data_IF_647447992659
#
_entry.id   IF_647447992659
#
_cell.length_a   1.000
_cell.length_b   1.000
_cell.length_c   1.000
_cell.angle_alpha   90.00
_cell.angle_beta   90.00
_cell.angle_gamma   90.00
#
_symmetry.space_group_name_H-M   'P 1'
#
loop_
_entity.id
_entity.type
_entity.pdbx_description
1 polymer ?
#
# COMPACT_ATOMS: atom_id res chain seq x y z
N UNK A 1 -4.70 -35.99 87.69
CA UNK A 1 -3.57 -36.54 88.12
C UNK A 1 -2.40 -36.60 87.22
N UNK A 2 -1.10 -36.02 86.83
CA UNK A 2 0.33 -36.35 87.04
C UNK A 2 0.44 -37.08 84.89
N UNK A 3 1.15 -35.60 84.80
CA UNK A 3 1.96 -36.11 83.73
C UNK A 3 2.83 -36.67 84.34
N UNK A 4 3.54 -37.86 83.49
CA UNK A 4 5.04 -37.94 83.37
C UNK A 4 5.20 -38.36 81.92
N UNK A 5 5.88 -37.96 80.60
CA UNK A 5 7.68 -37.42 80.63
C UNK A 5 8.18 -38.25 79.80
N UNK A 6 8.48 -37.56 78.72
CA UNK A 6 9.95 -37.74 78.06
C UNK A 6 10.47 -38.93 76.79
N UNK A 7 10.59 -38.90 75.59
CA UNK A 7 11.64 -38.10 74.86
C UNK A 7 13.17 -39.01 74.68
N UNK A 8 14.10 -38.89 73.92
CA UNK A 8 13.69 -38.37 72.26
C UNK A 8 14.66 -39.07 71.42
N UNK A 9 15.34 -38.51 70.41
CA UNK A 9 15.21 -38.40 69.16
C UNK A 9 16.24 -39.15 68.04
N UNK A 10 16.15 -38.50 66.65
CA UNK A 10 16.90 -38.26 65.42
C UNK A 10 16.89 -39.94 64.60
N UNK A 11 16.73 -39.69 63.56
CA UNK A 11 17.04 -38.65 62.51
C UNK A 11 16.42 -39.32 60.95
N UNK A 12 15.54 -38.07 60.25
CA UNK A 12 16.16 -37.51 58.89
C UNK A 12 15.29 -37.55 58.01
N UNK A 13 15.59 -36.73 56.64
CA UNK A 13 14.56 -35.93 56.79
C UNK A 13 13.40 -35.67 55.82
N UNK A 14 12.40 -34.89 55.89
CA UNK A 14 11.61 -34.41 54.63
C UNK A 14 11.78 -33.49 53.69
N UNK A 15 11.50 -33.84 52.06
CA UNK A 15 11.67 -32.88 50.81
C UNK A 15 11.19 -33.45 49.88
N UNK A 16 10.75 -32.76 48.87
CA UNK A 16 9.03 -31.98 49.00
C UNK A 16 8.21 -32.08 47.74
N UNK A 17 7.04 -31.65 47.44
CA UNK A 17 6.00 -31.52 47.05
C UNK A 17 6.11 -32.15 45.66
N UNK A 18 5.26 -32.77 44.81
CA UNK A 18 5.38 -33.50 43.49
C UNK A 18 4.39 -31.87 42.95
N UNK A 19 5.36 -31.75 41.88
CA UNK A 19 5.13 -31.03 40.61
C UNK A 19 4.04 -31.75 39.20
N UNK A 20 2.58 -31.38 39.39
CA UNK A 20 1.86 -31.31 38.25
C UNK A 20 2.59 -31.12 36.72
N UNK A 21 3.14 -32.74 36.18
CA UNK A 21 3.46 -32.62 34.88
C UNK A 21 2.48 -32.18 33.66
N UNK A 22 1.81 -30.80 33.81
CA UNK A 22 1.09 -31.02 32.29
C UNK A 22 1.97 -31.29 31.31
N UNK A 23 1.82 -32.78 30.66
CA UNK A 23 2.36 -32.98 29.13
C UNK A 23 1.28 -32.33 28.49
N UNK A 24 2.18 -31.47 27.27
CA UNK A 24 2.46 -31.28 26.03
C UNK A 24 0.80 -31.22 25.50
N UNK A 25 0.10 -30.44 25.60
CA UNK A 25 -1.01 -29.78 24.64
C UNK A 25 0.00 -29.46 23.63
N UNK A 26 -0.52 -29.80 22.96
CA UNK A 26 0.31 -29.52 21.19
C UNK A 26 0.31 -28.03 20.65
N UNK A 27 1.49 -27.68 20.96
CA UNK A 27 1.70 -26.03 20.50
C UNK A 27 1.13 -26.26 19.23
N UNK A 28 -0.05 -25.48 19.07
CA UNK A 28 -0.92 -25.01 17.69
C UNK A 28 0.40 -23.89 17.53
N UNK A 29 0.96 -24.24 17.09
CA UNK A 29 2.44 -23.16 15.45
C UNK A 29 1.65 -22.63 14.95
N UNK A 30 0.70 -21.44 15.75
CA UNK A 30 0.06 -20.40 14.85
C UNK A 30 1.19 -19.36 14.39
N UNK A 31 2.08 -19.99 13.04
CA UNK A 31 3.54 -19.05 12.61
C UNK A 31 2.26 -17.78 12.08
N UNK A 32 3.20 -16.71 12.52
CA UNK A 32 2.63 -15.86 11.95
C UNK A 32 3.44 -15.47 10.82
N UNK A 33 2.77 -15.61 9.45
CA UNK A 33 3.44 -16.35 8.27
C UNK A 33 2.72 -14.85 7.22
N UNK A 34 2.91 -13.82 7.43
CA UNK A 34 2.75 -12.32 7.24
C UNK A 34 3.40 -12.32 5.68
N UNK A 35 2.91 -11.51 4.89
CA UNK A 35 3.84 -11.26 3.64
C UNK A 35 4.72 -10.18 3.75
N UNK A 36 5.94 -11.13 2.96
CA UNK A 36 7.37 -9.85 3.16
C UNK A 36 7.53 -9.16 1.76
N UNK A 37 6.80 -8.01 2.31
CA UNK A 37 6.78 -6.69 1.69
C UNK A 37 8.84 -6.75 1.35
N UNK A 38 8.55 -5.72 0.14
CA UNK A 38 10.01 -5.69 -0.73
C UNK A 38 10.93 -4.09 -0.01
N UNK A 39 12.48 -4.15 0.02
CA UNK A 39 13.05 -3.22 0.84
C UNK A 39 12.28 -2.12 0.74
N UNK A 40 12.36 -0.94 0.79
CA UNK A 40 12.47 0.87 0.96
C UNK A 40 13.44 1.37 0.61
N UNK A 41 13.88 1.97 0.13
CA UNK A 41 14.61 3.56 0.02
C UNK A 41 14.54 4.88 -0.09
N UNK A 42 15.13 5.23 1.00
CA UNK A 42 14.55 6.85 1.19
C UNK A 42 14.74 7.41 -0.19
N UNK A 43 13.17 8.36 -0.94
CA UNK A 43 13.81 9.49 -1.70
C UNK A 43 13.06 10.85 -1.64
N UNK A 44 14.16 10.92 -0.62
CA UNK A 44 14.05 13.03 -0.27
C UNK A 44 12.78 12.98 0.62
N UNK A 45 13.11 12.18 1.66
CA UNK A 45 12.02 12.03 2.70
C UNK A 45 10.84 10.51 2.17
N UNK A 46 10.57 10.65 1.54
CA UNK A 46 9.61 9.37 1.49
C UNK A 46 10.35 7.89 1.04
N UNK A 47 10.03 6.86 1.81
CA UNK A 47 10.55 5.14 1.88
C UNK A 47 9.42 4.89 0.58
N UNK A 48 9.95 4.78 -0.65
CA UNK A 48 10.14 4.14 -1.81
C UNK A 48 10.41 2.45 -2.26
N UNK A 49 9.68 1.63 -2.67
CA UNK A 49 10.57 0.35 -2.49
C UNK A 49 10.77 0.26 -4.04
N UNK A 50 12.02 -0.07 -4.36
CA UNK A 50 12.51 -0.45 -5.84
C UNK A 50 11.94 -1.42 -6.24
N UNK A 51 10.80 -2.16 -6.97
CA UNK A 51 10.13 -2.83 -7.01
C UNK A 51 9.60 -3.06 -8.79
N UNK A 52 9.85 -4.33 -9.34
CA UNK A 52 8.64 -4.45 -10.67
C UNK A 52 7.23 -4.84 -10.71
N UNK A 53 7.01 -4.50 -11.70
CA UNK A 53 5.56 -4.51 -12.06
C UNK A 53 5.14 -6.54 -11.57
N UNK A 54 6.41 -7.63 -11.77
CA UNK A 54 6.00 -9.03 -11.75
C UNK A 54 5.87 -9.08 -9.86
N UNK A 55 7.07 -8.54 -9.24
CA UNK A 55 7.10 -8.40 -7.82
C UNK A 55 6.02 -7.69 -6.82
N UNK A 56 5.75 -6.07 -7.14
CA UNK A 56 4.31 -5.88 -6.66
C UNK A 56 3.25 -6.56 -6.94
N UNK A 57 3.13 -7.03 -8.35
CA UNK A 57 1.55 -7.43 -8.51
C UNK A 57 1.70 -8.91 -7.68
N UNK A 58 2.81 -9.70 -7.50
CA UNK A 58 3.17 -11.03 -6.88
C UNK A 58 2.21 -10.84 -5.18
N UNK A 59 3.16 -9.54 -4.92
CA UNK A 59 3.39 -9.38 -3.42
C UNK A 59 2.09 -9.03 -2.88
N UNK A 60 1.42 -8.11 -3.52
CA UNK A 60 -0.46 -7.66 -3.36
C UNK A 60 -0.85 -8.46 -3.59
N UNK A 61 -1.18 -9.66 -4.47
CA UNK A 61 -1.89 -10.70 -4.13
C UNK A 61 -1.78 -11.61 -3.53
N UNK A 62 -0.13 -11.90 -3.33
CA UNK A 62 -0.18 -12.85 -1.76
C UNK A 62 -0.73 -12.39 -0.51
N UNK A 63 -0.86 -10.92 -0.24
CA UNK A 63 -1.29 -10.33 0.58
C UNK A 63 -3.16 -10.34 0.71
N UNK A 64 -3.39 -10.04 -0.27
CA UNK A 64 -4.89 -10.33 -0.97
C UNK A 64 -5.45 -11.17 -0.67
N UNK A 65 -5.18 -12.43 -0.40
CA UNK A 65 -5.42 -13.49 -0.18
C UNK A 65 -5.29 -13.93 0.94
N UNK A 66 -4.73 -13.59 2.00
CA UNK A 66 -4.76 -13.61 3.26
C UNK A 66 -5.48 -12.46 3.75
N UNK A 67 -6.10 -11.51 3.18
CA UNK A 67 -6.81 -10.64 3.51
C UNK A 67 -5.75 -9.81 4.36
N UNK A 68 -4.74 -9.51 4.44
CA UNK A 68 -3.64 -8.72 5.07
C UNK A 68 -4.04 -7.23 5.14
N UNK A 69 -4.70 -6.71 5.81
CA UNK A 69 -4.37 -5.20 6.17
C UNK A 69 -3.01 -4.31 5.73
N UNK A 70 -3.09 -3.81 4.63
CA UNK A 70 -1.72 -3.70 4.23
C UNK A 70 -1.97 -2.07 3.24
N UNK A 71 -1.93 -1.23 3.01
CA UNK A 71 -1.65 0.03 2.03
C UNK A 71 -0.02 -0.13 0.90
N UNK A 72 -0.65 -0.16 -0.18
CA UNK A 72 0.06 0.31 -1.13
C UNK A 72 -0.03 1.65 -1.69
N UNK A 73 1.04 2.39 -2.43
CA UNK A 73 0.68 3.52 -3.17
C UNK A 73 1.61 3.60 -4.43
N UNK A 74 0.99 4.82 -5.19
CA UNK A 74 1.87 4.72 -6.62
C UNK A 74 2.28 6.08 -6.37
N UNK A 75 3.62 6.23 -6.12
CA UNK A 75 3.67 8.14 -5.91
C UNK A 75 5.18 8.11 -7.27
N UNK A 76 4.40 9.25 -8.00
CA UNK A 76 4.74 9.95 -8.75
C UNK A 76 5.83 10.95 -8.29
N UNK A 77 6.24 11.66 -8.95
CA UNK A 77 7.18 13.42 -8.88
C UNK A 77 6.16 14.09 -7.60
N UNK A 78 4.59 14.21 -8.22
CA UNK A 78 4.14 14.81 -7.20
C UNK A 78 3.87 14.89 -5.92
N UNK A 79 3.17 13.39 -5.71
CA UNK A 79 3.82 13.15 -4.36
C UNK A 79 4.42 12.98 -3.39
N UNK A 80 5.88 12.03 -3.96
CA UNK A 80 7.16 12.62 -3.78
C UNK A 80 7.57 13.39 -3.09
N UNK A 81 7.14 14.87 -3.97
CA UNK A 81 7.68 16.29 -3.33
C UNK A 81 6.43 16.44 -2.31
N UNK A 82 4.77 16.24 -2.45
CA UNK A 82 4.53 16.12 -1.39
C UNK A 82 3.97 15.93 -0.47
N UNK A 83 4.50 14.94 -0.11
CA UNK A 83 5.04 13.94 1.00
C UNK A 83 6.28 14.06 1.74
N UNK A 84 7.20 14.50 0.68
CA UNK A 84 8.92 14.82 1.23
C UNK A 84 8.61 16.27 1.76
N UNK A 85 7.84 17.02 1.58
CA UNK A 85 7.68 18.16 1.91
C UNK A 85 6.92 18.50 3.46
N UNK A 86 6.31 17.59 3.63
CA UNK A 86 5.51 18.05 4.62
C UNK A 86 5.44 16.71 6.10
N UNK A 87 6.18 17.17 6.99
CA UNK A 87 6.08 16.28 7.89
C UNK A 87 5.27 15.10 8.50
N UNK A 88 3.59 15.92 8.82
CA UNK A 88 2.87 14.88 8.79
C UNK A 88 2.17 13.72 7.71
N UNK A 89 2.45 14.27 6.58
CA UNK A 89 2.04 13.67 5.22
C UNK A 89 3.20 12.12 5.37
N UNK A 90 4.71 12.90 5.51
CA UNK A 90 5.76 11.96 5.90
C UNK A 90 5.74 10.66 6.55
N UNK A 91 5.32 11.47 7.38
CA UNK A 91 5.12 10.23 8.71
C UNK A 91 4.59 8.62 8.43
N UNK A 92 3.24 9.89 7.30
CA UNK A 92 1.70 8.50 7.46
C UNK A 92 2.35 7.77 6.41
N UNK A 93 3.09 8.05 5.12
CA UNK A 93 3.12 7.66 4.16
C UNK A 93 4.53 6.17 3.90
N UNK A 94 5.17 6.77 5.05
CA UNK A 94 6.77 6.17 5.12
C UNK A 94 6.32 4.78 5.89
N UNK A 95 4.63 4.59 6.69
CA UNK A 95 4.29 2.99 7.23
C UNK A 95 3.77 2.35 6.11
N UNK A 96 3.49 2.72 4.72
CA UNK A 96 3.07 1.71 4.20
C UNK A 96 4.13 0.86 3.83
N UNK A 97 3.51 -0.19 3.49
CA UNK A 97 3.90 -1.93 3.64
C UNK A 97 5.04 -1.60 1.96
N UNK A 98 4.26 -0.77 0.98
CA UNK A 98 4.38 -0.21 -0.78
C UNK A 98 4.22 0.75 -1.15
N UNK A 99 5.46 1.44 -1.50
CA UNK A 99 5.61 2.56 -2.37
C UNK A 99 6.21 2.32 -3.69
N UNK A 100 5.18 2.19 -4.38
CA UNK A 100 5.68 1.93 -5.77
C UNK A 100 6.43 3.00 -6.67
N UNK A 101 7.41 3.07 -7.37
CA UNK A 101 8.31 3.88 -8.17
C UNK A 101 7.43 4.30 -9.59
N UNK A 102 6.44 5.32 -9.80
CA UNK A 102 5.30 5.90 -10.51
C UNK A 102 5.94 7.16 -11.07
N UNK A 103 6.40 6.28 -12.28
CA UNK A 103 6.98 7.59 -13.02
C UNK A 103 8.51 7.67 -13.90
N UNK A 104 9.13 7.79 -14.77
CA UNK A 104 10.12 7.71 -15.11
C UNK A 104 11.20 8.27 -14.19
N UNK A 105 11.13 9.52 -14.00
CA UNK A 105 11.64 10.57 -12.86
C UNK A 105 11.91 9.65 -12.04
N UNK A 106 10.84 9.18 -11.02
CA UNK A 106 11.05 8.36 -9.76
C UNK A 106 12.18 7.26 -10.44
N UNK A 107 11.44 6.24 -11.37
CA UNK A 107 12.87 5.33 -11.39
C UNK A 107 14.27 5.56 -11.53
N UNK A 108 14.18 7.05 -12.39
CA UNK A 108 15.50 7.36 -12.67
C UNK A 108 16.86 7.72 -11.75
N UNK A 109 16.00 8.43 -10.57
CA UNK A 109 16.12 8.89 -9.24
C UNK A 109 16.66 7.22 -8.42
N UNK A 110 15.85 6.80 -8.30
CA UNK A 110 16.04 5.04 -7.59
C UNK A 110 17.54 4.81 -8.25
N UNK A 111 17.09 4.63 -9.29
CA UNK A 111 18.75 3.65 -10.47
C UNK A 111 20.37 4.49 -10.02
N UNK A 112 19.83 6.13 -10.38
CA UNK A 112 21.00 6.67 -10.14
C UNK A 112 21.20 6.70 -8.35
N UNK A 113 20.85 6.93 -7.51
CA UNK A 113 20.98 6.86 -6.08
C UNK A 113 21.69 5.82 -5.44
N UNK A 114 20.99 4.70 -5.97
CA UNK A 114 21.00 3.38 -5.10
C UNK A 114 21.05 2.15 -6.42
N UNK A 115 21.42 2.26 -7.36
CA UNK A 115 21.94 1.18 -8.37
C UNK A 115 21.10 0.38 -8.55
N UNK A 116 19.43 0.47 -8.24
CA UNK A 116 18.48 -0.70 -8.28
C UNK A 116 18.19 -1.21 -9.53
N UNK A 117 18.72 -0.73 -10.40
CA UNK A 117 18.71 -1.53 -11.79
C UNK A 117 17.26 -1.70 -12.34
N UNK A 118 16.51 -0.80 -12.01
CA UNK A 118 15.05 -1.00 -11.99
C UNK A 118 14.92 -1.00 -13.91
N UNK A 119 14.35 -1.73 -14.63
CA UNK A 119 14.16 -2.04 -15.63
C UNK A 119 13.11 -0.78 -16.40
N UNK A 120 11.72 -0.27 -15.60
CA UNK A 120 10.94 -0.15 -15.76
C UNK A 120 10.64 0.55 -14.47
N UNK A 121 9.18 1.84 -14.78
CA UNK A 121 8.74 2.55 -13.64
C UNK A 121 7.52 1.78 -13.13
N UNK A 122 6.78 1.22 -11.99
CA UNK A 122 5.82 1.01 -11.70
C UNK A 122 4.43 1.83 -11.90
N UNK A 123 4.15 2.51 -12.55
CA UNK A 123 2.70 3.07 -12.70
C UNK A 123 1.64 2.71 -12.28
N UNK A 124 0.47 3.12 -11.73
CA UNK A 124 -0.70 3.19 -11.00
C UNK A 124 -1.52 2.14 -11.81
N UNK A 125 -1.39 2.97 -13.78
CA UNK A 125 -2.92 2.26 -14.01
C UNK A 125 -2.35 1.22 -14.81
N UNK A 126 -1.06 0.82 -15.13
CA UNK A 126 -0.61 -0.69 -15.51
C UNK A 126 -0.60 -1.40 -14.25
N UNK A 127 -0.34 -1.08 -13.69
CA UNK A 127 -0.55 -2.30 -12.09
C UNK A 127 -1.70 -2.35 -11.89
N UNK A 128 -2.78 -1.41 -11.72
CA UNK A 128 -4.49 -1.68 -11.56
C UNK A 128 -4.43 -3.18 -12.29
N UNK A 129 -4.17 -2.72 -13.95
CA UNK A 129 -4.14 -4.02 -15.24
C UNK A 129 -4.07 -5.78 -14.33
N UNK A 130 -2.55 -5.02 -13.87
CA UNK A 130 -1.89 -6.46 -13.86
C UNK A 130 -2.49 -7.52 -12.66
N UNK A 131 -2.57 -6.46 -11.54
CA UNK A 131 -3.38 -7.05 -10.56
C UNK A 131 -4.61 -7.74 -10.53
N UNK A 132 -5.53 -6.92 -11.18
CA UNK A 132 -6.90 -7.46 -11.96
C UNK A 132 -6.31 -8.94 -12.04
N UNK A 133 -5.79 -9.25 -13.57
CA UNK A 133 -5.59 -10.30 -14.08
C UNK A 133 -4.75 -11.29 -13.02
N UNK A 134 -3.85 -11.35 -12.34
CA UNK A 134 -3.35 -12.19 -11.34
C UNK A 134 -4.90 -12.41 -10.21
N UNK A 135 -5.39 -11.36 -9.87
CA UNK A 135 -6.92 -11.61 -8.79
C UNK A 135 -7.53 -12.40 -9.75
N UNK A 136 -7.90 -12.45 -11.09
CA UNK A 136 -8.77 -12.99 -11.50
C UNK A 136 -8.11 -14.90 -11.35
N UNK A 137 -6.95 -14.97 -11.65
CA UNK A 137 -6.46 -16.38 -11.59
C UNK A 137 -6.12 -16.61 -10.48
N UNK A 138 -6.10 -16.10 -9.59
CA UNK A 138 -5.71 -16.72 -7.98
C UNK A 138 -7.13 -15.97 -7.48
N UNK A 139 -8.39 -15.93 -8.05
CA UNK A 139 -10.19 -16.07 -6.77
C UNK A 139 -9.64 -15.28 -6.35
N UNK A 140 -9.21 -14.07 -5.85
CA UNK A 140 -8.88 -12.62 -4.87
C UNK A 140 -10.19 -11.71 -5.54
N UNK A 141 -11.19 -11.25 -4.66
CA UNK A 141 -11.72 -10.47 -5.13
C UNK A 141 -11.59 -9.26 -4.61
N UNK A 142 -11.96 -8.46 -5.41
CA UNK A 142 -11.63 -6.77 -5.48
C UNK A 142 -12.29 -5.78 -5.20
N UNK A 143 -12.35 -5.02 -4.50
CA UNK A 143 -13.37 -3.53 -4.09
C UNK A 143 -12.88 -2.23 -4.79
N UNK A 144 -13.63 -1.74 -5.56
CA UNK A 144 -13.39 -0.46 -6.04
C UNK A 144 -13.91 0.89 -5.24
N UNK A 145 -13.02 1.43 -5.00
CA UNK A 145 -13.72 2.58 -4.05
C UNK A 145 -13.26 4.50 -4.42
N UNK A 146 -13.51 4.91 -5.05
CA UNK A 146 -13.28 6.53 -5.94
C UNK A 146 -14.36 6.55 -7.37
N UNK A 147 -13.48 7.22 -7.75
CA UNK A 147 -13.80 7.78 -9.15
C UNK A 147 -15.64 8.66 -8.80
N UNK A 148 -16.34 9.07 -10.11
CA UNK A 148 -17.58 9.59 -10.02
C UNK A 148 -18.69 8.23 -9.95
N UNK A 149 -19.85 8.14 -9.58
CA UNK A 149 -20.88 6.75 -9.37
C UNK A 149 -20.75 6.88 -11.01
N UNK A 150 -20.30 7.14 -12.12
CA UNK A 150 -20.20 6.87 -13.84
C UNK A 150 -19.38 6.42 -14.33
N UNK A 151 -17.91 6.69 -13.56
CA UNK A 151 -16.65 6.30 -13.46
C UNK A 151 -16.18 4.95 -13.13
N UNK A 152 -16.95 5.03 -12.07
CA UNK A 152 -16.46 3.48 -10.93
C UNK A 152 -17.44 2.82 -11.00
N UNK A 153 -18.45 2.73 -12.12
CA UNK A 153 -19.52 1.64 -12.51
C UNK A 153 -19.01 1.58 -13.93
N UNK A 154 -18.82 2.61 -14.57
CA UNK A 154 -17.74 1.60 -15.94
C UNK A 154 -16.37 1.27 -15.76
N UNK A 155 -15.79 1.45 -15.09
CA UNK A 155 -14.37 0.69 -14.45
C UNK A 155 -14.58 -0.63 -14.15
N UNK A 156 -15.32 -1.06 -13.22
CA UNK A 156 -16.01 -2.12 -12.95
C UNK A 156 -16.32 -3.39 -14.24
N UNK A 157 -17.24 -2.56 -15.32
CA UNK A 157 -18.19 -2.96 -16.81
C UNK A 157 -16.49 -3.72 -17.08
N UNK A 158 -15.33 -2.88 -17.05
CA UNK A 158 -14.69 -2.80 -18.45
C UNK A 158 -13.39 -3.89 -18.23
N UNK A 159 -13.04 -3.76 -16.73
CA UNK A 159 -12.80 -4.91 -15.84
C UNK A 159 -12.90 -6.49 -16.09
N UNK A 160 -14.64 -6.05 -15.98
CA UNK A 160 -15.50 -7.57 -16.27
C UNK A 160 -15.35 -8.27 -17.21
N UNK A 161 -15.12 -7.44 -18.24
CA UNK A 161 -15.04 -7.59 -19.75
C UNK A 161 -13.69 -8.21 -20.27
N UNK A 162 -12.79 -7.72 -19.57
CA UNK A 162 -11.53 -7.49 -20.01
C UNK A 162 -10.76 -8.92 -18.87
N UNK A 163 -11.05 -9.26 -18.00
CA UNK A 163 -10.82 -10.71 -17.41
C UNK A 163 -11.66 -11.56 -17.13
N UNK A 164 -11.75 -12.62 -17.98
CA UNK A 164 -12.92 -13.51 -17.41
C UNK A 164 -12.45 -14.42 -16.11
N UNK A 165 -13.45 -14.24 -14.71
CA UNK A 165 -12.81 -14.73 -13.79
C UNK A 165 -12.68 -13.85 -12.76
N UNK A 166 -12.68 -12.30 -12.80
CA UNK A 166 -12.43 -11.59 -12.06
C UNK A 166 -13.44 -11.25 -11.26
N UNK A 167 -13.25 -10.97 -9.49
CA UNK A 167 -14.67 -11.22 -9.04
C UNK A 167 -14.60 -9.75 -8.00
N UNK A 168 -15.73 -8.75 -8.98
CA UNK A 168 -15.99 -7.11 -7.99
C UNK A 168 -16.91 -7.84 -7.16
N UNK A 169 -16.76 -7.63 -5.81
CA UNK A 169 -16.90 -7.97 -4.59
C UNK A 169 -18.11 -6.52 -4.07
N UNK A 170 -17.54 -5.73 -4.85
CA UNK A 170 -18.25 -4.20 -4.32
C UNK A 170 -17.35 -2.79 -4.88
N UNK A 171 -18.28 -1.66 -5.67
CA UNK A 171 -17.70 -0.50 -6.00
C UNK A 171 -18.73 0.63 -5.65
N UNK A 172 -18.32 1.24 -5.07
CA UNK A 172 -18.76 2.70 -4.60
C UNK A 172 -18.11 4.29 -5.37
N UNK A 173 -18.79 5.33 -5.20
CA UNK A 173 -18.55 7.06 -5.25
C UNK A 173 -18.58 7.15 -4.03
N UNK A 174 -17.40 7.62 -2.90
CA UNK A 174 -17.71 8.65 -2.06
C UNK A 174 -18.33 9.94 -2.52
N UNK A 175 -19.03 10.59 -1.85
CA UNK A 175 -19.41 12.10 -1.84
C UNK A 175 -18.46 12.54 -1.96
N UNK A 176 -18.18 13.78 -2.57
CA UNK A 176 -17.49 14.94 -3.09
C UNK A 176 -17.41 16.01 -1.98
N UNK A 177 -17.39 15.70 -0.60
CA UNK A 177 -16.93 15.89 0.92
C UNK A 177 -16.18 15.11 1.71
N UNK A 178 -15.83 15.61 3.14
CA UNK A 178 -15.46 14.62 4.09
C UNK A 178 -16.84 13.69 4.47
N UNK A 179 -16.68 12.68 4.38
CA UNK A 179 -17.34 11.79 5.49
C UNK A 179 -17.90 11.89 6.85
N UNK A 180 -19.07 11.50 7.35
CA UNK A 180 -19.65 11.46 8.49
C UNK A 180 -18.69 10.24 9.25
N UNK A 181 -18.41 10.30 10.58
CA UNK A 181 -17.86 8.99 11.16
C UNK A 181 -19.26 8.43 10.70
N UNK A 182 -20.16 8.28 10.78
CA UNK A 182 -20.82 6.98 10.64
C UNK A 182 -20.84 6.49 9.25
N UNK A 183 -20.97 7.82 7.98
CA UNK A 183 -20.61 7.49 6.64
C UNK A 183 -19.52 6.45 6.73
N UNK A 184 -18.21 6.85 6.88
CA UNK A 184 -16.82 6.59 7.24
C UNK A 184 -16.85 4.74 8.01
N UNK A 185 -17.60 4.64 9.50
CA UNK A 185 -17.66 3.51 9.33
C UNK A 185 -18.67 2.57 9.06
N UNK A 186 -19.99 3.56 8.03
CA UNK A 186 -20.11 2.11 6.96
C UNK A 186 -19.78 1.53 5.56
N UNK A 187 -18.66 3.00 5.20
CA UNK A 187 -17.72 2.13 3.92
C UNK A 187 -17.16 1.00 4.56
N UNK A 188 -16.28 1.16 5.71
CA UNK A 188 -15.45 -0.27 6.48
C UNK A 188 -16.17 -1.09 6.25
N UNK A 189 -17.23 -1.18 7.09
CA UNK A 189 -18.16 -2.40 7.09
C UNK A 189 -18.54 -3.05 5.82
N UNK A 190 -18.86 -2.17 4.79
CA UNK A 190 -19.40 -2.49 3.78
C UNK A 190 -17.88 -3.23 2.66
N UNK A 191 -16.69 -2.71 3.13
CA UNK A 191 -15.68 -3.22 2.57
C UNK A 191 -15.45 -4.88 2.90
N UNK A 192 -15.36 -4.50 4.04
CA UNK A 192 -15.19 -5.52 5.02
C UNK A 192 -16.09 -6.89 4.77
N UNK A 193 -17.15 -6.48 4.80
CA UNK A 193 -18.44 -7.63 4.69
C UNK A 193 -18.56 -8.26 2.87
N UNK A 194 -17.78 -7.56 2.43
CA UNK A 194 -17.73 -8.00 1.00
C UNK A 194 -16.77 -9.18 0.47
N UNK A 195 -15.82 -9.25 2.02
CA UNK A 195 -14.89 -10.50 1.69
C UNK A 195 -14.07 -9.79 0.05
N UNK A 196 -14.21 -8.59 -0.29
CA UNK A 196 -12.69 -8.64 -0.95
C UNK A 196 -11.28 -8.66 -0.51
N UNK A 197 -10.30 -9.21 -0.92
CA UNK A 197 -8.69 -8.88 -0.42
C UNK A 197 -7.88 -7.59 -1.08
N UNK A 198 -8.55 -7.11 -1.70
CA UNK A 198 -7.46 -6.49 -2.83
C UNK A 198 -8.69 -4.68 -2.73
N UNK A 199 -8.62 -3.74 -2.49
CA UNK A 199 -9.42 -2.48 -2.22
C UNK A 199 -8.64 -1.39 -3.38
N UNK A 200 -9.23 -1.18 -4.38
CA UNK A 200 -8.44 0.05 -5.19
C UNK A 200 -8.91 1.11 -4.49
N UNK A 201 -8.32 2.43 -4.61
CA UNK A 201 -8.63 3.88 -4.04
C UNK A 201 -8.33 4.64 -5.35
N UNK A 202 -9.01 5.32 -5.83
CA UNK A 202 -8.87 6.25 -6.86
C UNK A 202 -9.52 7.74 -6.37
N UNK A 203 -8.80 8.26 -5.15
CA UNK A 203 -9.86 9.42 -4.70
C UNK A 203 -8.42 10.67 -5.01
N UNK A 204 -7.70 10.40 -5.77
CA UNK A 204 -6.14 11.49 -6.36
C UNK A 204 -5.25 11.24 -4.94
N UNK A 205 -4.47 11.69 -4.54
CA UNK A 205 -3.05 12.15 -3.98
C UNK A 205 -3.55 13.59 -3.71
N UNK A 206 -3.39 13.69 -2.41
CA UNK A 206 -2.73 13.15 -1.19
C UNK A 206 -4.38 12.34 -0.42
N UNK A 207 -5.60 12.20 -1.02
CA UNK A 207 -6.66 12.22 -0.59
C UNK A 207 -6.84 10.87 -0.34
N UNK A 208 -6.09 9.78 -1.54
CA UNK A 208 -6.50 8.55 -1.30
C UNK A 208 -5.20 7.95 -0.27
N UNK A 209 -3.94 8.11 -0.22
CA UNK A 209 -3.56 8.32 1.21
C UNK A 209 -3.54 8.35 2.45
N UNK A 210 -4.41 9.64 2.72
CA UNK A 210 -4.94 9.86 3.84
C UNK A 210 -5.69 8.94 3.87
N UNK A 211 -6.81 8.44 3.31
CA UNK A 211 -7.57 7.52 3.66
C UNK A 211 -7.16 6.35 3.52
N UNK A 212 -6.61 5.78 2.82
CA UNK A 212 -5.42 4.30 3.09
C UNK A 212 -5.10 4.20 4.49
N UNK A 213 -4.02 5.29 5.25
CA UNK A 213 -3.62 5.56 6.26
C UNK A 213 -4.37 5.48 6.85
N UNK A 214 -6.08 6.36 7.38
CA UNK A 214 -6.13 6.35 8.44
C UNK A 214 -7.38 5.10 8.94
N UNK A 215 -7.10 4.50 7.55
CA UNK A 215 -8.00 2.82 7.38
C UNK A 215 -7.33 1.74 7.57
N UNK A 216 -5.94 1.79 7.60
CA UNK A 216 -5.34 0.59 7.47
C UNK A 216 -5.66 -0.24 8.22
N UNK A 217 -6.07 -0.09 9.70
CA UNK A 217 -5.83 -1.38 10.54
C UNK A 217 -7.25 -1.51 10.69
N UNK A 218 -8.59 -0.87 10.23
CA UNK A 218 -9.92 -1.26 9.98
C UNK A 218 -10.19 -2.29 8.75
N UNK A 219 -9.94 -1.84 7.64
CA UNK A 219 -9.85 -2.41 6.53
C UNK A 219 -8.92 -3.56 5.67
N UNK A 220 -9.89 -4.91 6.41
CA UNK A 220 -9.32 -6.29 6.07
C UNK A 220 -8.85 -6.53 4.78
N UNK A 221 -8.12 -5.77 4.16
CA UNK A 221 -7.67 -5.95 2.33
C UNK A 221 -6.29 -4.96 2.01
N UNK A 222 -5.65 -5.30 1.12
CA UNK A 222 -4.85 -4.70 0.69
C UNK A 222 -5.44 -3.32 -0.03
N UNK A 223 -4.92 -2.22 0.22
CA UNK A 223 -5.58 -0.85 0.24
C UNK A 223 -4.50 -0.37 -0.83
N UNK A 224 -4.98 -0.19 -2.09
CA UNK A 224 -4.11 -0.15 -3.37
C UNK A 224 -4.34 1.42 -3.70
N UNK A 225 -3.57 2.30 -3.65
CA UNK A 225 -3.83 3.85 -4.14
C UNK A 225 -3.64 4.19 -5.67
N UNK A 226 -4.41 4.00 -6.48
CA UNK A 226 -4.03 4.05 -7.95
C UNK A 226 -4.12 5.15 -8.90
N UNK A 227 -5.03 6.06 -8.05
CA UNK A 227 -5.33 7.70 -8.24
C UNK A 227 -6.09 7.42 -9.78
N UNK A 228 -5.44 8.39 -10.92
CA UNK A 228 -6.04 8.38 -11.83
C UNK A 228 -6.42 6.95 -12.92
N UNK A 229 -5.65 5.96 -12.44
CA UNK A 229 -6.50 4.62 -13.26
C UNK A 229 -7.69 3.89 -13.22
N UNK A 230 -8.43 4.85 -12.31
CA UNK A 230 -9.71 4.86 -12.61
C UNK A 230 -10.56 5.56 -13.47
N UNK A 231 -10.17 6.93 -14.13
CA UNK A 231 -10.05 7.58 -15.36
C UNK A 231 -10.04 6.91 -16.52
N UNK A 232 -8.76 6.44 -16.50
CA UNK A 232 -8.20 5.71 -17.97
C UNK A 232 -8.65 4.21 -17.82
N UNK A 233 -9.04 3.60 -16.98
CA UNK A 233 -9.51 2.02 -17.53
C UNK A 233 -11.03 2.39 -17.49
N UNK A 234 -12.06 3.32 -16.81
CA UNK A 234 -13.23 3.54 -17.45
C UNK A 234 -12.96 4.43 -19.05
N UNK A 235 -11.82 4.39 -19.47
CA UNK A 235 -12.11 5.02 -20.60
C UNK A 235 -12.46 6.60 -20.74
N UNK A 236 -12.83 7.06 -19.91
CA UNK A 236 -13.09 8.82 -19.58
C UNK A 236 -11.39 9.50 -20.03
N UNK A 237 -10.35 9.10 -19.82
CA UNK A 237 -9.40 9.99 -19.84
C UNK A 237 -8.40 8.93 -20.84
N UNK A 238 -7.99 9.43 -21.71
CA UNK A 238 -6.75 8.77 -22.57
C UNK A 238 -5.39 8.59 -22.25
N UNK A 239 -4.92 7.42 -22.15
CA UNK A 239 -3.63 7.43 -22.10
C UNK A 239 -2.28 7.83 -22.92
N UNK A 240 -1.29 8.49 -22.57
CA UNK A 240 -0.19 8.75 -23.35
C UNK A 240 0.16 7.79 -24.32
N UNK A 241 0.46 7.63 -25.50
CA UNK A 241 1.21 6.94 -26.52
C UNK A 241 2.24 6.06 -25.78
N UNK A 242 2.27 4.44 -25.82
CA UNK A 242 3.97 4.09 -25.65
C UNK A 242 4.88 4.72 -25.38
N UNK A 243 5.19 5.35 -26.52
CA UNK A 243 6.52 5.65 -26.32
C UNK A 243 6.73 6.63 -25.92
N UNK A 244 5.90 7.38 -25.74
CA UNK A 244 5.66 8.62 -24.84
C UNK A 244 5.78 8.71 -23.42
N UNK A 245 5.06 7.54 -22.74
CA UNK A 245 5.59 6.63 -21.50
C UNK A 245 7.00 6.28 -21.36
N UNK A 246 7.48 5.01 -22.55
CA UNK A 246 8.91 4.95 -22.08
C UNK A 246 9.67 6.14 -22.24
N UNK A 247 9.40 7.03 -22.66
CA UNK A 247 10.71 8.21 -23.34
C UNK A 247 10.37 9.39 -21.98
N UNK A 248 9.01 8.95 -21.04
CA UNK A 248 8.81 10.06 -19.64
C UNK A 248 8.52 11.20 -20.11
N UNK A 249 7.49 11.16 -21.51
CA UNK A 249 6.98 12.42 -21.84
C UNK A 249 5.19 12.59 -21.32
N UNK A 250 5.02 11.24 -20.89
CA UNK A 250 3.87 11.07 -19.95
C UNK A 250 3.23 12.58 -19.53
N UNK A 251 3.83 12.93 -18.57
CA UNK A 251 3.36 14.72 -18.18
C UNK A 251 3.40 15.40 -18.94
N UNK A 252 3.82 15.41 -20.13
CA UNK A 252 3.91 16.58 -21.07
C UNK A 252 2.58 16.72 -22.26
N UNK A 253 2.02 15.23 -22.10
CA UNK A 253 0.93 14.83 -22.99
C UNK A 253 -0.20 14.50 -22.07
N UNK A 254 -0.18 14.90 -20.55
CA UNK A 254 -1.10 15.39 -19.76
C UNK A 254 -1.29 16.56 -19.46
N UNK A 255 -0.32 17.48 -19.40
CA UNK A 255 -0.26 18.98 -19.52
C UNK A 255 -1.45 19.52 -20.91
N UNK A 256 -0.63 18.91 -22.18
CA UNK A 256 -1.54 19.29 -23.53
C UNK A 256 -3.43 19.19 -23.20
N UNK A 257 -3.54 17.76 -22.40
CA UNK A 257 -5.12 17.69 -22.02
C UNK A 257 -5.61 18.47 -21.04
N UNK A 258 -5.06 18.95 -20.06
CA UNK A 258 -5.15 19.60 -19.12
C UNK A 258 -4.51 20.71 -18.29
N UNK A 259 -4.28 21.97 -19.37
CA UNK A 259 -3.30 22.92 -19.46
C UNK A 259 -3.53 23.57 -17.75
N UNK A 260 -4.47 24.15 -17.70
CA UNK A 260 -5.15 24.95 -16.68
C UNK A 260 -4.72 24.55 -15.45
N UNK A 261 -5.08 23.17 -14.95
CA UNK A 261 -4.98 22.13 -13.93
C UNK A 261 -3.63 21.81 -13.54
N UNK A 262 -2.77 21.22 -14.68
CA UNK A 262 -1.45 20.69 -14.22
C UNK A 262 -0.07 21.78 -14.60
N UNK A 263 -0.52 22.67 -15.30
CA UNK A 263 0.92 23.85 -15.50
C UNK A 263 1.53 24.33 -14.16
N UNK A 264 0.62 24.98 -13.67
CA UNK A 264 1.09 25.24 -11.72
C UNK A 264 1.47 24.30 -11.18
N UNK A 265 0.87 22.97 -11.11
CA UNK A 265 1.56 21.81 -10.11
C UNK A 265 3.06 21.47 -10.76
N UNK A 266 3.08 20.99 -12.03
CA UNK A 266 3.96 20.77 -12.64
C UNK A 266 5.49 21.52 -12.65
N UNK A 267 5.11 22.82 -12.99
CA UNK A 267 6.15 23.71 -12.52
C UNK A 267 6.81 23.94 -11.55
N UNK A 268 6.13 23.55 -10.19
CA UNK A 268 6.41 23.45 -8.84
C UNK A 268 7.28 22.15 -8.27
N UNK A 269 6.19 21.29 -8.58
CA UNK A 269 7.22 19.75 -8.55
C UNK A 269 8.16 19.33 -8.72
N UNK A 270 7.98 19.46 -10.50
CA UNK A 270 9.51 19.22 -11.11
C UNK A 270 10.60 20.16 -10.48
N UNK A 271 10.11 21.18 -10.34
CA UNK A 271 11.69 22.17 -10.10
C UNK A 271 11.69 21.41 -8.59
N UNK A 272 11.25 21.30 -7.72
CA UNK A 272 11.23 21.07 -6.46
C UNK A 272 12.13 19.59 -6.33
N UNK A 273 11.51 18.66 -6.90
CA UNK A 273 11.94 17.07 -7.62
C UNK A 273 13.23 16.99 -7.97
N UNK A 274 13.55 17.79 -8.84
CA UNK A 274 14.74 17.67 -9.74
C UNK A 274 15.87 18.77 -9.28
N UNK A 275 15.65 19.80 -7.94
CA UNK A 275 16.63 20.52 -7.52
C UNK A 275 17.31 19.32 -6.21
N UNK A 276 16.09 19.01 -5.46
CA UNK A 276 16.35 17.74 -4.74
C UNK A 276 17.36 16.41 -5.01
N UNK A 277 17.30 16.36 -6.40
CA UNK A 277 17.84 14.94 -7.17
C UNK A 277 19.16 15.22 -7.31
N UNK A 278 19.31 16.53 -7.84
CA UNK A 278 20.13 17.24 -8.32
C UNK A 278 21.23 17.49 -6.90
N UNK A 279 21.21 17.89 -5.83
CA UNK A 279 21.56 17.95 -4.47
C UNK A 279 21.77 16.54 -4.07
N UNK A 280 21.15 15.63 -4.41
CA UNK A 280 21.38 14.47 -3.70
C UNK A 280 22.49 13.38 -4.50
N UNK A 281 22.58 14.01 -5.68
CA UNK A 281 23.60 13.60 -6.41
C UNK A 281 25.07 13.87 -6.41
N UNK A 282 24.85 15.44 -5.91
CA UNK A 282 26.22 15.87 -5.80
C UNK A 282 26.76 15.78 -3.99
N UNK A 283 25.39 15.75 -3.43
CA UNK A 283 26.47 15.63 -1.68
C UNK A 283 25.73 14.37 -0.83
N UNK A 284 24.89 13.40 -1.76
CA UNK A 284 24.30 12.51 -1.09
C UNK A 284 23.50 12.74 -0.17
N UNK A 285 22.12 11.58 -0.56
CA UNK A 285 21.24 11.87 0.50
C UNK A 285 21.27 11.71 1.84
N UNK A 286 20.72 12.48 2.60
CA UNK A 286 21.09 12.73 3.95
C UNK A 286 20.63 11.13 4.86
N UNK A 287 21.17 10.73 5.58
CA UNK A 287 21.02 9.63 6.47
C UNK A 287 20.00 9.96 7.27
N UNK A 288 18.66 9.13 6.65
CA UNK A 288 17.62 9.20 7.88
C UNK A 288 17.47 7.77 8.19
N UNK A 289 17.48 7.51 9.47
CA UNK A 289 16.95 6.64 10.25
C UNK A 289 15.73 5.98 9.85
N UNK A 290 15.59 4.83 9.03
CA UNK A 290 14.23 4.17 8.70
C UNK A 290 13.80 3.74 9.86
N UNK A 291 12.75 3.89 10.72
CA UNK A 291 12.13 3.09 12.10
C UNK A 291 12.04 1.83 11.57
#
# INVERSE_FOLDING_TARGET
MSTVSRNPPTTEPDAPASHFGSGDIAERDLGHNSVTWPEKRDLFGVLVTPTTYEEATRTIVAAGRRRESSVVSCHAVHAIVTFGSDESLRSKANTFEMITPDGQPVRWALNSLYKTELPDRVCGPELTLRVCEAAAQEGVSIYLYGGSPEVVAQLAKNLEAKYAGLKIAGYESPPFRPLTEEEDAAVIERINASGAGLVFIGLGCPKQDLFAFDHRDRIQAVQLCVGAAFDFHAGVTSLAPAWMQRSGLEWFYRLMQEPKRLARRYFTTNTIYLSRWARALLFGQPRRTIP
#
